data_IF_790936512524
#
_entry.id   IF_790936512524
#
_cell.length_a   1.000
_cell.length_b   1.000
_cell.length_c   1.000
_cell.angle_alpha   90.00
_cell.angle_beta   90.00
_cell.angle_gamma   90.00
#
_symmetry.space_group_name_H-M   'P 1'
#
loop_
_entity.id
_entity.type
_entity.pdbx_description
1 polymer ?
#
# COMPACT_ATOMS: atom_id res chain seq x y z
N UNK A 1 24.14 -4.39 31.97
CA UNK A 1 22.57 -4.72 31.98
C UNK A 1 22.31 -6.12 32.64
N UNK A 2 21.28 -6.27 33.37
CA UNK A 2 21.29 -8.18 33.72
C UNK A 2 20.49 -8.94 32.86
N UNK A 3 21.00 -9.77 31.88
CA UNK A 3 20.44 -10.52 30.86
C UNK A 3 19.96 -11.67 31.93
N UNK A 4 19.45 -11.44 32.92
CA UNK A 4 18.17 -12.76 33.60
C UNK A 4 16.80 -13.00 32.56
N UNK A 5 16.41 -13.83 32.25
CA UNK A 5 14.91 -14.32 32.28
C UNK A 5 13.98 -14.08 33.17
N UNK A 6 14.28 -13.23 34.78
CA UNK A 6 13.28 -12.61 35.65
C UNK A 6 13.49 -10.78 35.42
N UNK A 7 14.02 -10.36 34.60
CA UNK A 7 13.79 -8.90 33.89
C UNK A 7 13.39 -8.95 33.19
N UNK A 8 11.57 -8.13 33.54
CA UNK A 8 10.64 -8.40 32.35
C UNK A 8 10.90 -7.64 30.72
N UNK A 9 11.97 -6.66 31.09
CA UNK A 9 12.24 -5.81 29.94
C UNK A 9 13.17 -6.41 29.19
N UNK A 10 14.30 -7.41 29.27
CA UNK A 10 14.98 -8.73 28.60
C UNK A 10 14.18 -9.69 27.82
N UNK A 11 13.23 -10.23 29.20
CA UNK A 11 12.11 -11.03 28.25
C UNK A 11 11.44 -10.27 27.23
N UNK A 12 10.41 -9.50 27.48
CA UNK A 12 9.65 -9.62 26.44
C UNK A 12 10.42 -8.69 25.01
N UNK A 13 11.73 -8.48 25.14
CA UNK A 13 12.66 -7.97 23.95
C UNK A 13 13.14 -9.20 23.58
N UNK A 14 13.62 -10.52 24.00
CA UNK A 14 13.86 -11.90 23.09
C UNK A 14 12.88 -11.96 23.20
N UNK A 15 11.26 -12.45 23.79
CA UNK A 15 10.46 -12.65 23.15
C UNK A 15 9.83 -12.07 21.53
N UNK A 16 9.85 -10.64 21.59
CA UNK A 16 9.41 -9.76 20.50
C UNK A 16 10.17 -10.33 19.59
N UNK A 17 11.24 -10.98 19.64
CA UNK A 17 12.35 -12.03 18.03
C UNK A 17 11.09 -12.67 17.50
N UNK A 18 10.23 -12.82 17.81
CA UNK A 18 9.19 -14.16 17.77
C UNK A 18 8.02 -13.68 16.97
N UNK A 19 7.85 -12.91 15.54
CA UNK A 19 7.04 -12.30 15.10
C UNK A 19 5.59 -13.43 15.47
N UNK A 20 4.24 -12.75 15.48
CA UNK A 20 3.04 -13.45 15.46
C UNK A 20 1.87 -12.87 14.82
N UNK A 21 1.16 -13.47 14.09
CA UNK A 21 -0.13 -12.96 13.57
C UNK A 21 -0.78 -12.41 14.79
N UNK A 22 -1.59 -11.03 14.39
CA UNK A 22 -2.88 -10.34 15.07
C UNK A 22 -4.21 -11.38 15.29
N UNK A 23 -5.15 -11.90 16.02
CA UNK A 23 -6.06 -12.26 16.11
C UNK A 23 -6.83 -11.09 16.94
N UNK A 24 -8.29 -11.19 16.87
CA UNK A 24 -9.53 -10.44 17.66
C UNK A 24 -10.41 -12.26 18.19
N UNK A 25 -10.17 -12.00 19.00
CA UNK A 25 -11.17 -13.09 19.98
C UNK A 25 -12.39 -12.51 20.66
N UNK A 26 -13.68 -13.12 19.02
CA UNK A 26 -14.73 -12.34 19.59
C UNK A 26 -15.72 -13.39 20.39
N UNK A 27 -16.95 -12.44 21.07
CA UNK A 27 -17.88 -13.54 20.94
C UNK A 27 -19.55 -12.75 21.91
N UNK A 28 -20.56 -13.17 21.14
CA UNK A 28 -21.82 -12.56 21.18
C UNK A 28 -22.62 -13.02 22.91
N UNK A 29 -22.43 -11.92 23.90
CA UNK A 29 -23.26 -12.40 24.96
C UNK A 29 -25.13 -12.48 24.56
N UNK A 30 -25.44 -13.15 25.40
CA UNK A 30 -27.02 -13.22 25.42
C UNK A 30 -27.76 -12.06 25.38
N UNK A 31 -27.27 -10.87 26.50
CA UNK A 31 -27.85 -9.57 26.82
C UNK A 31 -26.78 -8.65 26.93
N UNK A 32 -25.91 -8.23 25.95
CA UNK A 32 -24.86 -7.40 25.87
C UNK A 32 -24.44 -7.25 24.48
N UNK A 33 -23.37 -6.11 24.46
CA UNK A 33 -23.18 -5.77 22.89
C UNK A 33 -21.81 -6.89 23.03
N UNK A 34 -21.48 -7.03 21.31
CA UNK A 34 -20.64 -7.51 21.35
C UNK A 34 -19.18 -7.51 22.11
N UNK A 35 -18.20 -8.61 22.03
CA UNK A 35 -16.93 -8.33 23.42
C UNK A 35 -15.75 -9.44 21.90
N UNK A 36 -14.73 -8.28 22.91
CA UNK A 36 -14.00 -8.63 21.25
C UNK A 36 -11.86 -8.65 22.27
N UNK A 37 -11.38 -9.27 22.33
CA UNK A 37 -10.03 -9.25 22.98
C UNK A 37 -9.10 -9.67 21.58
N UNK A 38 -7.86 -8.39 21.76
CA UNK A 38 -6.85 -8.63 20.65
C UNK A 38 -5.92 -9.57 21.15
N UNK A 39 -5.49 -10.93 20.51
CA UNK A 39 -4.14 -12.08 20.92
C UNK A 39 -3.42 -11.64 19.76
N UNK A 40 -1.85 -11.55 20.35
CA UNK A 40 -1.27 -12.47 19.61
C UNK A 40 0.05 -13.68 19.97
N UNK A 41 -0.88 -14.65 20.77
CA UNK A 41 -0.77 -16.05 21.32
C UNK A 41 -1.53 -17.14 20.48
N UNK A 42 -2.02 -17.09 19.54
CA UNK A 42 -3.40 -17.66 18.95
C UNK A 42 -2.06 -18.40 18.39
N UNK A 43 -2.98 -20.09 18.44
CA UNK A 43 -2.12 -20.80 17.88
C UNK A 43 -3.17 -22.41 17.25
N UNK A 44 -2.64 -22.81 16.61
CA UNK A 44 -3.34 -24.27 16.21
C UNK A 44 -2.57 -25.75 17.23
N UNK A 45 -3.54 -25.96 17.93
CA UNK A 45 -3.70 -26.97 19.02
C UNK A 45 -3.33 -28.58 18.38
N UNK A 46 -4.15 -28.98 17.57
CA UNK A 46 -5.07 -30.32 17.06
C UNK A 46 -5.41 -30.70 15.75
N UNK A 47 -5.27 -31.74 14.97
CA UNK A 47 -6.07 -31.70 13.92
C UNK A 47 -6.89 -32.88 14.28
N UNK A 48 -6.85 -33.93 15.29
CA UNK A 48 -8.44 -34.33 15.58
C UNK A 48 -8.14 -35.06 17.39
N UNK A 49 -9.23 -34.20 18.07
CA UNK A 49 -9.96 -33.45 17.33
C UNK A 49 -9.45 -31.99 17.29
N UNK A 50 -10.25 -31.63 15.59
CA UNK A 50 -9.84 -29.89 15.78
C UNK A 50 -9.48 -28.89 16.76
N UNK A 51 -8.47 -28.66 16.73
CA UNK A 51 -8.05 -27.85 18.55
C UNK A 51 -7.27 -26.58 18.11
N UNK A 52 -8.06 -25.63 18.90
CA UNK A 52 -7.02 -24.21 18.46
C UNK A 52 -6.98 -23.28 20.03
N UNK A 53 -6.20 -22.67 20.31
CA UNK A 53 -5.98 -22.34 21.62
C UNK A 53 -5.52 -21.01 21.36
N UNK A 54 -5.14 -20.10 22.96
CA UNK A 54 -4.33 -18.62 22.99
C UNK A 54 -4.79 -18.52 25.11
N UNK A 55 -3.53 -17.55 24.79
CA UNK A 55 -3.51 -17.44 26.05
C UNK A 55 -4.43 -15.79 26.74
N UNK A 56 -4.87 -15.78 27.34
CA UNK A 56 -5.79 -14.79 28.05
C UNK A 56 -4.60 -14.28 29.24
N UNK A 57 -4.67 -12.87 29.56
CA UNK A 57 -3.97 -12.50 30.65
C UNK A 57 -4.93 -12.56 31.54
N UNK A 58 -4.39 -13.29 33.25
CA UNK A 58 -5.34 -12.96 34.35
C UNK A 58 -5.89 -11.63 35.02
N UNK A 59 -5.02 -10.34 34.59
CA UNK A 59 -5.77 -9.64 34.37
C UNK A 59 -6.19 -8.56 33.17
N UNK A 60 -6.78 -9.27 32.50
CA UNK A 60 -7.43 -9.12 30.97
C UNK A 60 -8.61 -8.38 31.87
N UNK A 61 -9.55 -7.22 31.64
CA UNK A 61 -10.76 -6.82 31.22
C UNK A 61 -12.04 -7.56 31.38
N UNK A 62 -11.43 -8.10 29.71
CA UNK A 62 -12.25 -8.63 28.41
C UNK A 62 -12.65 -10.46 28.77
N UNK A 63 -11.78 -11.13 29.62
CA UNK A 63 -11.37 -12.48 29.54
C UNK A 63 -12.75 -13.01 30.44
N UNK A 64 -12.70 -12.53 31.73
CA UNK A 64 -14.23 -12.70 32.37
C UNK A 64 -15.36 -12.75 31.48
N UNK A 65 -15.21 -12.35 31.00
CA UNK A 65 -16.69 -12.04 29.54
C UNK A 65 -16.46 -13.30 28.48
N UNK A 66 -15.64 -13.25 28.02
CA UNK A 66 -15.26 -14.39 26.81
C UNK A 66 -15.05 -15.57 27.41
N UNK A 67 -14.86 -15.86 29.06
CA UNK A 67 -14.50 -17.07 29.44
C UNK A 67 -16.07 -17.84 29.12
N UNK A 68 -17.17 -16.91 29.92
CA UNK A 68 -18.33 -16.98 30.28
C UNK A 68 -19.59 -17.48 28.46
N UNK A 69 -19.37 -16.96 27.71
CA UNK A 69 -19.97 -17.37 26.78
C UNK A 69 -19.81 -18.69 26.10
N UNK A 70 -20.74 -18.99 25.16
CA UNK A 70 -20.74 -20.28 24.73
C UNK A 70 -20.22 -20.86 23.77
N UNK A 71 -19.51 -19.94 22.87
CA UNK A 71 -18.99 -19.95 21.57
C UNK A 71 -17.59 -18.86 21.14
N UNK A 72 -17.10 -18.74 20.67
CA UNK A 72 -15.66 -17.80 19.92
C UNK A 72 -15.66 -17.74 18.52
N UNK A 73 -15.19 -16.90 18.40
CA UNK A 73 -14.81 -16.85 16.60
C UNK A 73 -13.36 -16.43 16.81
N UNK A 74 -12.84 -16.59 16.44
CA UNK A 74 -11.06 -15.65 16.04
C UNK A 74 -11.12 -15.30 15.05
N UNK A 75 -10.80 -14.03 14.53
CA UNK A 75 -10.83 -13.05 13.38
C UNK A 75 -9.24 -13.26 13.02
N UNK A 76 -8.49 -13.33 12.07
CA UNK A 76 -7.24 -13.35 11.76
C UNK A 76 -7.20 -12.15 11.29
N UNK A 77 -6.82 -10.99 11.72
CA UNK A 77 -6.80 -9.40 11.11
C UNK A 77 -5.81 -9.33 9.90
N UNK A 78 -6.31 -8.68 8.39
CA UNK A 78 -5.79 -8.25 8.00
C UNK A 78 -4.34 -7.30 8.05
N UNK A 79 -3.55 -6.78 6.95
CA UNK A 79 -2.52 -5.54 7.54
C UNK A 79 -3.09 -4.40 7.67
N UNK A 80 -3.86 -4.25 6.83
CA UNK A 80 -4.68 -2.71 6.65
C UNK A 80 -5.66 -2.36 8.29
N UNK A 81 -5.62 -3.52 9.03
CA UNK A 81 -6.80 -3.70 10.26
C UNK A 81 -5.59 -3.01 11.55
N UNK A 82 -5.28 -2.62 11.27
CA UNK A 82 -4.21 -2.10 12.13
C UNK A 82 -4.62 -1.00 13.72
N UNK A 83 -5.73 -0.39 12.75
CA UNK A 83 -6.82 0.48 13.19
C UNK A 83 -8.15 -0.37 14.04
N UNK A 84 -8.25 -1.24 13.47
CA UNK A 84 -9.19 -2.25 14.32
C UNK A 84 -8.31 -2.84 15.37
N UNK A 85 -7.62 -3.09 15.41
CA UNK A 85 -6.36 -3.59 16.32
C UNK A 85 -6.62 -3.18 17.36
N UNK A 86 -6.12 -1.43 17.10
CA UNK A 86 -6.03 -0.78 18.12
C UNK A 86 -7.15 -0.34 19.05
N UNK A 87 -8.46 0.09 17.88
CA UNK A 87 -9.62 0.25 18.96
C UNK A 87 -10.32 -0.60 19.28
N UNK A 88 -9.99 -2.36 19.21
CA UNK A 88 -10.51 -3.71 20.05
C UNK A 88 -9.53 -3.41 21.45
N UNK A 89 -8.55 -3.31 21.16
CA UNK A 89 -7.36 -3.25 22.38
C UNK A 89 -7.41 -2.25 23.23
N UNK A 90 -7.78 -0.85 22.75
CA UNK A 90 -8.37 0.73 23.83
C UNK A 90 -9.12 0.56 24.12
N UNK A 91 -10.40 1.02 23.34
CA UNK A 91 -11.64 1.41 23.99
C UNK A 91 -12.42 0.43 24.88
N UNK A 92 -13.23 1.35 25.95
CA UNK A 92 -14.04 0.76 26.80
C UNK A 92 -15.01 -0.66 25.98
N UNK A 93 -14.75 -1.36 26.81
CA UNK A 93 -15.67 -2.51 26.42
C UNK A 93 -16.83 -2.78 25.74
N UNK A 94 -18.01 -1.74 25.93
CA UNK A 94 -19.37 -1.29 25.52
C UNK A 94 -18.38 -0.65 23.79
N UNK A 95 -17.64 0.22 23.90
CA UNK A 95 -17.46 1.08 22.30
C UNK A 95 -16.45 0.37 21.32
N UNK A 96 -16.11 -0.74 21.50
CA UNK A 96 -15.17 -1.55 21.26
C UNK A 96 -14.94 -2.17 19.88
N UNK A 97 -16.81 -2.21 19.62
CA UNK A 97 -17.17 -2.27 17.92
C UNK A 97 -17.98 -1.29 16.92
N UNK A 98 -18.06 0.09 17.94
CA UNK A 98 -18.61 1.03 16.92
C UNK A 98 -18.07 1.40 16.13
N UNK A 99 -18.45 1.54 14.94
CA UNK A 99 -17.89 1.68 13.40
C UNK A 99 -16.77 0.61 12.87
N UNK A 100 -17.20 -0.73 13.94
CA UNK A 100 -15.95 -2.13 13.40
C UNK A 100 -17.30 -2.81 12.54
N UNK A 101 -17.32 -2.42 11.22
CA UNK A 101 -18.46 -3.57 10.82
C UNK A 101 -17.79 -4.76 10.80
N UNK A 102 -18.75 -5.92 11.28
CA UNK A 102 -19.15 -7.28 11.50
C UNK A 102 -20.20 -7.90 11.28
N UNK A 103 -20.38 -9.02 10.73
CA UNK A 103 -21.48 -10.19 10.88
C UNK A 103 -21.32 -11.49 11.45
N UNK A 104 -22.31 -11.88 11.84
CA UNK A 104 -22.18 -13.28 12.83
C UNK A 104 -21.98 -13.85 11.98
N UNK A 105 -20.98 -14.83 12.79
CA UNK A 105 -20.67 -16.59 12.48
C UNK A 105 -21.68 -17.26 12.90
N UNK A 106 -22.00 -18.97 12.25
CA UNK A 106 -22.57 -19.87 12.71
C UNK A 106 -23.22 -20.27 14.15
N UNK A 107 -22.15 -19.68 15.11
CA UNK A 107 -22.73 -19.59 16.40
C UNK A 107 -23.05 -18.56 17.12
N UNK A 108 -23.05 -17.28 16.10
CA UNK A 108 -23.69 -15.71 15.97
C UNK A 108 -22.21 -14.78 17.19
N UNK A 109 -21.28 -15.59 16.96
CA UNK A 109 -19.88 -14.61 17.60
C UNK A 109 -19.49 -13.72 15.97
N UNK A 110 -19.13 -12.67 16.42
CA UNK A 110 -18.56 -11.67 14.99
C UNK A 110 -17.92 -12.13 14.19
N UNK A 111 -17.60 -12.17 12.97
CA UNK A 111 -16.71 -12.28 11.91
C UNK A 111 -16.54 -10.87 11.75
N UNK A 112 -15.12 -9.93 12.13
CA UNK A 112 -14.86 -8.82 11.83
C UNK A 112 -14.58 -8.91 10.39
N UNK A 113 -15.47 -8.06 9.42
CA UNK A 113 -15.29 -8.29 8.06
C UNK A 113 -14.19 -7.06 7.34
N UNK A 114 -13.34 -7.76 6.46
CA UNK A 114 -11.98 -7.69 5.89
C UNK A 114 -10.78 -8.67 6.71
N UNK A 115 -11.41 -9.22 7.61
CA UNK A 115 -10.63 -10.15 8.45
C UNK A 115 -10.02 -11.55 7.47
N UNK A 116 -8.94 -11.60 6.94
CA UNK A 116 -8.13 -12.79 6.55
C UNK A 116 -8.84 -14.09 6.67
N UNK A 117 -9.31 -14.73 7.53
CA UNK A 117 -9.57 -15.70 7.88
C UNK A 117 -10.54 -15.79 9.24
N UNK A 118 -11.42 -16.43 9.19
CA UNK A 118 -12.49 -16.71 10.84
C UNK A 118 -12.06 -17.98 11.04
N UNK A 119 -12.42 -18.41 12.55
CA UNK A 119 -12.62 -19.67 12.98
C UNK A 119 -13.46 -19.73 13.88
N UNK A 120 -14.83 -20.48 14.07
CA UNK A 120 -16.02 -20.46 14.75
C UNK A 120 -15.52 -21.84 15.79
N UNK A 121 -15.52 -21.63 17.15
CA UNK A 121 -15.54 -22.69 17.61
C UNK A 121 -16.11 -22.41 19.20
N UNK A 122 -15.84 -23.41 20.20
CA UNK A 122 -16.42 -24.07 21.74
C UNK A 122 -15.67 -24.06 22.33
N UNK A 123 -15.21 -23.84 23.72
CA UNK A 123 -14.19 -23.66 24.43
C UNK A 123 -14.83 -24.84 25.46
N UNK A 124 -13.25 -25.94 25.26
CA UNK A 124 -13.18 -27.12 25.83
C UNK A 124 -12.48 -26.92 27.03
N UNK A 125 -11.54 -25.82 27.11
CA UNK A 125 -10.66 -25.92 28.40
C UNK A 125 -9.83 -24.89 28.57
N UNK A 126 -9.80 -24.87 30.40
CA UNK A 126 -8.85 -23.66 30.59
C UNK A 126 -7.98 -24.13 31.35
N UNK A 127 -6.39 -23.75 31.19
CA UNK A 127 -5.29 -24.05 32.20
C UNK A 127 -4.59 -23.29 33.06
N UNK A 128 -4.54 -22.94 34.05
CA UNK A 128 -3.96 -21.76 34.32
C UNK A 128 -2.18 -21.91 34.27
N UNK A 129 -1.87 -20.57 33.99
CA UNK A 129 -0.34 -21.05 33.46
C UNK A 129 0.54 -19.51 33.84
N UNK A 130 0.37 -19.28 35.12
CA UNK A 130 1.40 -18.07 35.47
C UNK A 130 0.35 -17.07 35.59
N UNK A 131 0.59 -15.68 35.23
CA UNK A 131 0.02 -14.87 35.22
C UNK A 131 -0.62 -14.89 33.53
N UNK A 132 -0.71 -15.63 33.00
CA UNK A 132 -2.29 -16.38 32.06
C UNK A 132 -2.49 -17.05 31.99
N UNK A 133 -3.70 -18.10 31.19
CA UNK A 133 -4.54 -18.89 31.06
C UNK A 133 -3.72 -19.75 29.72
N UNK A 134 -4.43 -21.05 29.40
CA UNK A 134 -4.61 -21.68 28.08
C UNK A 134 -5.87 -21.64 27.92
N UNK A 135 -6.69 -21.12 27.60
CA UNK A 135 -7.75 -21.52 26.81
C UNK A 135 -7.63 -22.13 25.42
N UNK A 136 -8.52 -23.21 25.87
CA UNK A 136 -8.68 -24.27 24.69
C UNK A 136 -9.83 -24.02 23.91
N UNK A 137 -10.46 -24.64 22.54
CA UNK A 137 -11.42 -24.58 21.91
C UNK A 137 -11.26 -25.73 20.90
N UNK A 138 -12.78 -26.16 20.56
CA UNK A 138 -12.54 -27.26 19.60
C UNK A 138 -13.62 -26.86 18.15
N UNK A 139 -12.87 -26.49 16.93
CA UNK A 139 -13.30 -25.76 16.23
C UNK A 139 -14.51 -26.44 15.53
N UNK A 140 -15.26 -25.54 14.93
CA UNK A 140 -16.95 -25.71 14.66
C UNK A 140 -16.95 -25.32 12.93
N UNK A 141 -16.53 -24.17 12.54
CA UNK A 141 -16.30 -24.30 11.58
C UNK A 141 -15.44 -22.74 11.11
N UNK A 142 -14.51 -23.01 10.23
CA UNK A 142 -13.64 -22.29 9.52
C UNK A 142 -13.68 -21.60 7.92
N UNK A 143 -13.15 -20.81 7.94
CA UNK A 143 -13.33 -20.20 6.21
C UNK A 143 -12.14 -18.92 5.65
N UNK A 144 -11.60 -19.11 4.91
CA UNK A 144 -11.32 -17.47 4.44
C UNK A 144 -11.97 -16.48 4.19
N UNK A 145 -11.58 -15.34 4.78
CA UNK A 145 -12.85 -14.57 4.59
C UNK A 145 -12.13 -13.37 3.46
N UNK A 146 -10.98 -13.25 2.87
CA UNK A 146 -10.18 -12.38 2.27
C UNK A 146 -9.16 -13.04 1.64
N UNK A 147 -8.22 -12.21 0.46
CA UNK A 147 -7.23 -12.68 0.22
C UNK A 147 -6.07 -11.51 0.45
N UNK A 148 -6.01 -11.20 1.50
CA UNK A 148 -5.27 -10.08 2.14
C UNK A 148 -4.18 -10.95 2.79
N UNK A 149 -2.96 -9.76 2.93
CA UNK A 149 -2.28 -10.28 3.84
C UNK A 149 -2.31 -10.52 5.31
N UNK A 150 -2.16 -11.30 6.13
CA UNK A 150 -2.58 -11.14 7.36
C UNK A 150 -1.38 -9.75 8.24
N UNK A 151 -2.08 -9.40 9.13
CA UNK A 151 -1.49 -8.09 10.54
C UNK A 151 -0.43 -9.19 10.90
N UNK A 152 1.06 -8.50 11.36
CA UNK A 152 1.77 -9.16 11.75
C UNK A 152 2.74 -8.32 12.80
N UNK A 153 2.77 -8.67 14.09
CA UNK A 153 3.21 -7.93 15.68
C UNK A 153 4.41 -8.10 15.11
N UNK A 154 5.94 -7.37 15.55
CA UNK A 154 7.24 -7.98 15.35
C UNK A 154 7.81 -7.01 16.52
N UNK A 155 8.74 -7.28 17.38
CA UNK A 155 9.22 -6.07 18.25
C UNK A 155 8.35 -4.74 18.62
N UNK A 156 7.39 -5.30 19.32
CA UNK A 156 6.62 -4.05 19.57
C UNK A 156 6.00 -3.14 17.71
N UNK A 157 6.30 -3.30 17.12
CA UNK A 157 5.38 -2.82 16.20
C UNK A 157 4.58 -4.01 15.30
N UNK A 158 3.31 -3.09 14.21
CA UNK A 158 2.68 -3.80 13.17
C UNK A 158 3.48 -4.30 11.72
N UNK A 159 3.06 -4.99 10.91
CA UNK A 159 3.71 -5.02 9.74
C UNK A 159 3.04 -5.70 8.72
N UNK A 160 3.37 -6.16 7.97
CA UNK A 160 3.01 -7.42 7.41
C UNK A 160 4.02 -8.50 6.57
N UNK A 161 3.33 -9.38 6.17
CA UNK A 161 4.11 -10.65 5.14
C UNK A 161 4.97 -10.11 4.39
N UNK A 162 5.76 -10.34 3.81
CA UNK A 162 6.27 -10.35 2.82
C UNK A 162 7.29 -11.31 2.28
N UNK A 163 6.57 -12.27 1.40
CA UNK A 163 7.55 -13.42 0.71
C UNK A 163 8.66 -13.40 0.04
N UNK A 164 9.77 -14.38 0.13
CA UNK A 164 10.87 -13.89 -0.01
C UNK A 164 11.35 -14.74 -1.86
N UNK A 165 10.34 -15.07 -2.17
CA UNK A 165 9.96 -15.88 -3.92
C UNK A 165 9.28 -15.88 -4.61
N UNK A 166 9.80 -16.18 -6.30
CA UNK A 166 8.71 -16.07 -7.11
C UNK A 166 7.95 -16.72 -7.28
N UNK A 167 7.55 -17.68 -6.36
CA UNK A 167 6.82 -18.73 -6.89
C UNK A 167 5.08 -18.42 -5.12
N UNK A 168 5.59 -17.53 -4.89
CA UNK A 168 4.47 -17.70 -3.58
C UNK A 168 3.27 -16.71 -4.47
N UNK A 169 2.10 -16.83 -4.05
CA UNK A 169 1.23 -15.87 -4.73
C UNK A 169 1.12 -14.72 -4.15
N UNK A 170 1.44 -13.88 -4.83
CA UNK A 170 1.48 -11.98 -4.72
C UNK A 170 0.26 -11.35 -4.90
N UNK A 171 -0.58 -11.43 -3.49
CA UNK A 171 -1.90 -10.90 -3.14
C UNK A 171 -2.12 -9.48 -4.02
N UNK A 172 -0.74 -8.80 -4.15
CA UNK A 172 -0.83 -7.28 -4.41
C UNK A 172 -0.39 -7.29 -5.68
N UNK A 173 0.13 -8.46 -6.19
CA UNK A 173 1.09 -7.99 -7.70
C UNK A 173 1.93 -7.30 -7.96
N UNK A 174 2.51 -6.54 -6.62
CA UNK A 174 3.13 -5.23 -6.12
C UNK A 174 3.90 -4.87 -7.51
N UNK A 175 4.84 -5.95 -8.16
CA UNK A 175 5.83 -5.25 -9.15
C UNK A 175 5.47 -6.65 -10.36
N UNK A 176 4.94 -7.63 -9.92
CA UNK A 176 5.01 -8.68 -11.30
C UNK A 176 4.22 -8.52 -12.06
N UNK A 177 2.75 -7.62 -11.75
CA UNK A 177 1.80 -7.34 -12.85
C UNK A 177 2.93 -6.14 -13.45
N UNK A 178 3.60 -4.70 -12.98
CA UNK A 178 3.81 -3.76 -13.55
C UNK A 178 4.79 -4.29 -14.49
N UNK A 179 5.93 -5.21 -13.95
CA UNK A 179 6.99 -5.89 -15.01
C UNK A 179 6.75 -6.63 -16.73
N UNK A 180 5.77 -7.19 -16.10
CA UNK A 180 5.15 -7.74 -16.90
C UNK A 180 4.40 -7.04 -18.07
N UNK A 181 3.71 -5.97 -17.81
CA UNK A 181 2.95 -4.64 -18.36
C UNK A 181 4.14 -4.34 -19.18
N UNK A 182 5.00 -3.78 -18.54
CA UNK A 182 6.24 -3.03 -19.29
C UNK A 182 6.90 -3.94 -20.37
N UNK A 183 7.05 -4.87 -20.14
CA UNK A 183 7.70 -5.82 -20.95
C UNK A 183 6.65 -5.97 -22.25
N UNK A 184 5.73 -5.89 -21.96
CA UNK A 184 4.46 -5.85 -23.21
C UNK A 184 4.75 -4.63 -23.97
N UNK A 185 4.40 -3.77 -23.02
CA UNK A 185 4.58 -2.23 -23.89
C UNK A 185 5.71 -1.98 -24.69
N UNK A 186 7.19 -2.54 -24.09
CA UNK A 186 8.46 -1.86 -24.22
C UNK A 186 8.24 -1.56 -25.74
N UNK A 187 8.49 -2.76 -26.43
CA UNK A 187 8.45 -2.65 -28.17
C UNK A 187 7.57 -0.87 -28.45
N UNK A 188 6.78 -0.53 -27.82
CA UNK A 188 5.80 0.38 -28.33
C UNK A 188 6.28 1.55 -27.68
N UNK A 189 6.92 1.44 -26.35
CA UNK A 189 7.64 2.62 -25.78
C UNK A 189 9.37 2.90 -26.32
N UNK A 190 9.65 2.26 -27.42
CA UNK A 190 10.75 1.90 -28.04
C UNK A 190 10.60 2.77 -29.37
N UNK A 191 8.97 2.99 -30.14
CA UNK A 191 8.84 3.97 -31.19
C UNK A 191 8.41 5.23 -30.67
N UNK A 192 8.94 5.88 -29.35
CA UNK A 192 8.75 7.39 -28.95
C UNK A 192 9.87 7.88 -30.22
N UNK A 193 9.62 8.79 -30.87
CA UNK A 193 10.75 9.54 -32.12
C UNK A 193 11.68 9.79 -31.02
N UNK A 194 12.99 9.89 -31.81
CA UNK A 194 14.39 10.18 -31.26
C UNK A 194 14.05 11.73 -31.21
N UNK A 195 14.16 12.49 -30.27
CA UNK A 195 14.16 14.28 -29.89
C UNK A 195 14.76 14.27 -28.79
N UNK A 196 16.28 12.90 -28.85
CA UNK A 196 16.82 13.13 -27.18
C UNK A 196 15.53 12.85 -26.13
N UNK A 197 14.41 12.32 -26.44
CA UNK A 197 13.51 11.80 -25.11
C UNK A 197 14.03 11.00 -24.93
N UNK A 198 14.16 10.52 -23.22
CA UNK A 198 14.70 9.80 -21.93
C UNK A 198 12.84 9.54 -21.99
N UNK A 199 12.39 7.86 -21.87
CA UNK A 199 10.68 7.63 -21.46
C UNK A 199 10.81 6.79 -19.92
N UNK A 200 10.60 7.38 -18.88
CA UNK A 200 10.83 6.45 -17.69
C UNK A 200 9.40 5.81 -17.97
N UNK A 201 9.32 4.46 -17.35
CA UNK A 201 8.22 3.78 -16.71
C UNK A 201 7.76 3.75 -15.86
N UNK A 202 6.48 4.15 -14.92
CA UNK A 202 6.38 4.12 -13.44
C UNK A 202 5.42 3.39 -12.99
N UNK A 203 4.92 2.37 -12.06
CA UNK A 203 3.13 1.89 -11.61
C UNK A 203 2.88 2.49 -10.11
N UNK A 204 1.63 2.03 -9.95
CA UNK A 204 1.69 2.61 -8.40
C UNK A 204 1.45 0.85 -7.71
N UNK A 205 2.43 0.94 -6.57
CA UNK A 205 2.01 -0.01 -5.86
C UNK A 205 2.29 0.76 -4.81
N UNK A 206 0.66 -0.03 -3.85
CA UNK A 206 0.27 0.38 -2.47
C UNK A 206 0.60 2.03 -2.11
N UNK A 207 1.13 2.41 -1.11
CA UNK A 207 1.63 3.84 -1.39
C UNK A 207 2.60 4.57 -1.82
N UNK A 208 3.27 3.80 -2.94
CA UNK A 208 4.47 4.65 -3.29
C UNK A 208 4.33 4.36 -5.02
N UNK A 209 5.49 5.16 -5.62
CA UNK A 209 5.26 4.79 -7.21
C UNK A 209 6.50 4.11 -7.28
N UNK A 210 6.37 3.11 -7.92
CA UNK A 210 7.74 2.56 -8.23
C UNK A 210 8.33 2.49 -9.98
N UNK A 211 9.56 2.72 -10.19
CA UNK A 211 10.16 2.73 -11.71
C UNK A 211 10.12 1.37 -12.01
N UNK A 212 9.15 1.11 -12.93
CA UNK A 212 9.25 -0.22 -13.63
C UNK A 212 10.64 -0.56 -15.09
N UNK A 213 10.53 0.26 -15.72
CA UNK A 213 11.65 0.56 -16.38
C UNK A 213 12.33 2.41 -17.13
N UNK A 214 13.37 2.48 -17.78
CA UNK A 214 13.91 3.33 -18.43
C UNK A 214 14.02 2.95 -19.93
N UNK A 215 13.62 3.67 -20.29
CA UNK A 215 14.61 4.26 -21.80
C UNK A 215 14.61 4.76 -22.14
N UNK A 216 16.15 4.56 -22.80
CA UNK A 216 17.20 5.94 -23.44
C UNK A 216 16.86 5.87 -25.03
N UNK A 217 17.10 6.99 -25.60
CA UNK A 217 17.01 7.12 -26.80
C UNK A 217 18.55 6.75 -27.49
N UNK A 218 18.51 5.77 -28.71
CA UNK A 218 19.63 5.06 -29.20
C UNK A 218 20.77 5.99 -29.19
N UNK A 219 20.79 6.80 -29.37
CA UNK A 219 21.97 7.77 -29.90
C UNK A 219 22.44 8.35 -28.24
N UNK A 220 22.35 8.15 -27.43
CA UNK A 220 22.69 8.28 -25.91
C UNK A 220 23.91 8.10 -25.69
N UNK A 221 25.37 8.77 -25.11
CA UNK A 221 26.47 8.18 -24.99
C UNK A 221 26.50 7.36 -23.77
N UNK A 222 27.40 6.49 -23.71
CA UNK A 222 27.42 5.33 -22.68
C UNK A 222 27.82 6.37 -21.41
N UNK A 223 28.84 7.72 -21.42
CA UNK A 223 29.12 7.71 -20.24
C UNK A 223 28.41 9.40 -19.80
N UNK A 224 26.67 9.35 -20.60
CA UNK A 224 25.93 10.21 -20.30
C UNK A 224 25.06 9.80 -20.01
N UNK A 225 24.77 8.18 -19.88
CA UNK A 225 23.75 7.37 -19.07
C UNK A 225 23.45 7.94 -17.71
N UNK A 226 22.12 8.13 -17.34
CA UNK A 226 21.77 8.76 -15.71
C UNK A 226 22.00 7.19 -14.85
N UNK A 227 22.00 6.78 -13.66
CA UNK A 227 22.31 5.87 -12.63
C UNK A 227 20.76 5.90 -12.79
N UNK A 228 20.76 4.07 -13.76
CA UNK A 228 19.38 3.47 -13.32
C UNK A 228 18.72 3.72 -12.53
N UNK A 229 17.26 4.55 -12.23
CA UNK A 229 16.16 4.23 -11.53
C UNK A 229 15.64 3.33 -11.49
N UNK A 230 15.93 2.44 -12.10
CA UNK A 230 14.76 0.99 -11.84
C UNK A 230 14.47 0.41 -10.79
N UNK A 231 13.68 -0.35 -10.20
CA UNK A 231 13.07 -0.26 -8.32
C UNK A 231 13.32 0.28 -7.53
N UNK A 232 13.56 1.75 -7.99
CA UNK A 232 13.53 3.18 -7.11
C UNK A 232 12.01 3.24 -6.52
N UNK A 233 11.89 3.08 -5.16
CA UNK A 233 10.59 3.89 -4.49
C UNK A 233 10.37 5.24 -4.23
N UNK A 234 9.66 5.68 -5.65
CA UNK A 234 9.23 7.29 -5.16
C UNK A 234 7.79 7.44 -4.22
N UNK A 235 7.97 8.64 -3.16
CA UNK A 235 6.71 8.41 -2.13
C UNK A 235 5.45 9.01 -2.88
N UNK A 236 4.53 8.65 -2.80
CA UNK A 236 2.66 8.73 -3.49
C UNK A 236 2.79 10.17 -3.05
N UNK A 237 3.11 11.27 -3.72
CA UNK A 237 2.87 12.65 -3.81
C UNK A 237 3.56 13.30 -5.22
N UNK A 238 2.47 14.54 -5.24
CA UNK A 238 3.07 14.95 -6.84
C UNK A 238 4.43 15.32 -7.48
N UNK A 239 4.42 15.15 -8.60
CA UNK A 239 3.71 15.33 -9.55
C UNK A 239 3.46 13.55 -10.10
N UNK A 240 4.17 12.87 -10.09
CA UNK A 240 4.35 11.88 -10.18
C UNK A 240 2.85 10.71 -10.52
N UNK A 241 2.27 10.44 -8.89
CA UNK A 241 1.20 9.83 -8.45
C UNK A 241 -0.43 10.49 -9.08
N UNK A 242 -0.17 11.76 -8.99
CA UNK A 242 -0.89 12.55 -9.35
C UNK A 242 -1.51 11.85 -11.62
N UNK A 243 -1.03 11.30 -12.17
CA UNK A 243 -1.37 10.59 -13.47
C UNK A 243 -2.18 9.68 -13.06
N UNK A 244 -2.43 8.82 -11.77
CA UNK A 244 -2.72 7.67 -11.09
C UNK A 244 -4.33 8.19 -10.64
N UNK A 245 -3.96 8.88 -9.83
CA UNK A 245 -5.49 9.73 -8.64
C UNK A 245 -6.08 10.28 -9.91
N UNK A 246 -5.77 10.81 -10.65
CA UNK A 246 -6.45 11.54 -11.52
C UNK A 246 -7.80 10.87 -11.97
N UNK A 247 -7.86 9.91 -12.04
CA UNK A 247 -8.76 8.45 -12.20
C UNK A 247 -9.01 7.50 -11.35
N UNK A 248 -8.85 7.55 -10.23
CA UNK A 248 -8.94 7.20 -9.04
C UNK A 248 -10.46 7.05 -8.76
N UNK A 249 -11.45 6.05 -7.96
CA UNK A 249 -12.57 6.47 -7.31
C UNK A 249 -12.88 7.80 -6.21
N UNK A 250 -13.75 8.13 -6.44
CA UNK A 250 -13.72 9.71 -5.60
C UNK A 250 -13.43 9.84 -3.96
N UNK A 251 -13.81 8.26 -3.21
CA UNK A 251 -13.05 8.35 -1.93
C UNK A 251 -11.65 7.78 -1.95
N UNK A 252 -11.18 7.45 -2.57
CA UNK A 252 -9.79 7.42 -2.80
C UNK A 252 -8.91 8.30 -2.60
N UNK A 253 -9.38 9.54 -4.22
CA UNK A 253 -8.96 10.59 -4.38
C UNK A 253 -9.23 11.49 -2.86
N UNK A 254 -10.00 11.52 -2.45
CA UNK A 254 -10.43 12.43 -1.00
C UNK A 254 -9.02 11.78 -0.32
N UNK A 255 -9.44 10.99 0.34
CA UNK A 255 -7.99 9.67 1.11
C UNK A 255 -6.57 10.80 0.33
N UNK A 256 -6.60 10.26 -0.88
CA UNK A 256 -5.02 11.27 -0.90
C UNK A 256 -5.23 12.58 -0.94
N UNK A 257 -5.96 13.96 -1.68
CA UNK A 257 -6.05 15.14 -1.13
C UNK A 257 -6.07 15.27 0.39
N UNK A 258 -6.45 14.68 1.28
CA UNK A 258 -6.56 14.79 2.61
C UNK A 258 -4.96 14.94 3.42
N UNK A 259 -4.06 14.34 2.29
CA UNK A 259 -2.38 14.58 3.04
C UNK A 259 -1.87 15.97 3.00
N UNK A 260 -2.83 16.66 1.67
CA UNK A 260 -1.77 18.01 2.01
C UNK A 260 -2.52 19.13 2.72
N UNK A 261 -1.69 20.01 2.85
CA UNK A 261 -2.10 21.27 3.97
C UNK A 261 -3.66 21.62 3.02
N UNK A 262 -4.65 22.50 4.28
CA UNK A 262 -5.70 22.26 3.78
C UNK A 262 -5.74 23.84 2.48
N UNK A 263 -5.25 24.49 2.51
CA UNK A 263 -4.63 25.54 1.39
C UNK A 263 -4.13 25.27 0.30
N UNK A 264 -3.50 23.68 0.33
CA UNK A 264 -3.20 22.96 -1.10
C UNK A 264 -4.34 22.28 -1.86
N UNK A 265 -5.18 21.75 -0.64
CA UNK A 265 -6.10 20.71 -1.74
C UNK A 265 -6.92 21.00 -2.72
N UNK A 266 -7.58 22.80 -2.35
CA UNK A 266 -8.44 22.38 -3.50
C UNK A 266 -7.56 22.78 -5.04
N UNK A 267 -6.26 23.33 -5.07
CA UNK A 267 -5.12 23.34 -5.97
C UNK A 267 -4.92 22.16 -6.68
N UNK A 268 -5.00 20.72 -5.35
CA UNK A 268 -4.95 19.40 -5.96
C UNK A 268 -6.06 18.69 -6.65
N UNK A 269 -7.26 19.27 -6.18
CA UNK A 269 -8.42 19.07 -6.69
C UNK A 269 -8.45 19.26 -8.19
N UNK A 270 -8.00 20.81 -8.33
CA UNK A 270 -7.66 21.43 -9.98
C UNK A 270 -7.13 20.97 -10.84
N UNK A 271 -5.98 20.28 -10.36
CA UNK A 271 -5.04 19.93 -10.74
C UNK A 271 -5.18 18.10 -11.13
N UNK A 272 -6.03 17.45 -10.65
CA UNK A 272 -6.39 15.72 -10.93
C UNK A 272 -7.48 16.25 -12.21
N UNK A 273 -7.79 17.26 -12.03
CA UNK A 273 -9.40 17.53 -13.10
C UNK A 273 -8.16 18.21 -14.46
N UNK A 274 -7.19 18.48 -14.61
CA UNK A 274 -6.83 19.51 -15.74
C UNK A 274 -5.97 17.93 -16.26
N UNK A 275 -5.39 17.07 -15.00
CA UNK A 275 -4.86 15.64 -16.01
C UNK A 275 -5.85 14.85 -16.63
N UNK A 276 -7.45 14.87 -15.97
CA UNK A 276 -8.35 13.90 -16.76
C UNK A 276 -8.73 14.64 -17.72
N UNK A 277 -8.59 15.64 -18.12
CA UNK A 277 -9.56 16.99 -18.99
C UNK A 277 -8.19 16.39 -20.08
N UNK A 278 -6.86 16.56 -20.21
CA UNK A 278 -6.09 16.64 -20.73
C UNK A 278 -5.30 15.27 -21.31
N UNK A 279 -5.85 14.12 -20.41
CA UNK A 279 -5.15 12.77 -20.20
C UNK A 279 -3.87 12.74 -20.92
N UNK A 280 -3.31 13.95 -19.83
CA UNK A 280 -1.68 13.54 -19.17
C UNK A 280 -1.31 14.60 -18.22
N UNK A 281 -0.37 14.59 -17.83
CA UNK A 281 0.22 15.61 -17.06
C UNK A 281 1.55 16.07 -17.25
N UNK A 282 1.70 17.76 -16.87
CA UNK A 282 3.28 18.35 -17.50
C UNK A 282 3.53 18.54 -16.06
N UNK A 283 4.87 18.52 -15.88
CA UNK A 283 5.73 19.56 -15.01
C UNK A 283 6.71 20.51 -15.44
N UNK A 284 6.65 21.42 -14.95
CA UNK A 284 7.59 22.66 -15.51
C UNK A 284 8.63 22.94 -14.95
N UNK A 285 9.86 23.37 -15.69
CA UNK A 285 11.35 23.26 -14.65
C UNK A 285 11.29 24.52 -13.70
N UNK A 286 11.26 24.23 -12.78
CA UNK A 286 11.67 25.39 -11.57
C UNK A 286 12.52 25.02 -11.12
N UNK A 287 13.06 25.90 -10.35
CA UNK A 287 13.99 25.88 -9.12
C UNK A 287 14.19 24.38 -8.21
N UNK A 288 12.92 24.35 -8.12
CA UNK A 288 12.39 22.86 -7.35
C UNK A 288 12.49 21.45 -7.77
N UNK A 289 12.10 21.74 -9.18
CA UNK A 289 12.29 20.25 -10.23
C UNK A 289 14.02 19.96 -10.36
N UNK A 290 14.74 21.10 -10.41
CA UNK A 290 16.47 21.08 -10.55
C UNK A 290 16.37 20.10 -9.26
N UNK A 291 16.47 20.86 -7.79
CA UNK A 291 16.72 20.21 -6.82
C UNK A 291 15.79 18.95 -6.43
N UNK A 292 15.14 18.73 -6.96
CA UNK A 292 14.21 17.19 -6.60
C UNK A 292 14.93 16.36 -7.73
N UNK A 293 15.19 16.49 -8.63
CA UNK A 293 16.31 15.26 -9.56
C UNK A 293 17.76 15.32 -9.22
N UNK A 294 18.26 16.36 -8.36
CA UNK A 294 19.98 15.96 -8.25
C UNK A 294 19.73 14.98 -6.74
N UNK A 295 18.50 15.31 -5.85
CA UNK A 295 17.91 14.63 -4.67
C UNK A 295 17.73 12.77 -5.09
N UNK A 296 16.54 13.08 -6.26
CA UNK A 296 16.76 11.60 -6.91
C UNK A 296 17.93 10.74 -7.06
N UNK A 297 18.91 11.56 -7.89
CA UNK A 297 20.14 11.00 -7.98
C UNK A 297 20.83 10.82 -7.10
N UNK A 298 21.02 11.36 -6.10
CA UNK A 298 21.82 10.89 -4.45
C UNK A 298 21.11 9.43 -4.10
N UNK A 299 19.39 9.88 -4.14
CA UNK A 299 19.26 8.46 -3.92
C UNK A 299 19.28 7.22 -4.39
N UNK A 300 19.57 7.29 -5.73
CA UNK A 300 19.76 6.47 -6.25
C UNK A 300 20.79 5.76 -6.71
N UNK A 301 22.14 6.63 -6.17
CA UNK A 301 23.77 6.07 -5.82
C UNK A 301 23.34 5.91 -4.59
N UNK A 302 23.08 6.26 -3.31
CA UNK A 302 23.14 5.33 -1.57
C UNK A 302 21.91 5.82 -1.44
N UNK A 303 21.10 4.80 -1.20
CA UNK A 303 19.80 4.88 -0.32
C UNK A 303 19.59 5.38 0.91
N UNK A 304 19.21 6.06 1.44
CA UNK A 304 19.20 6.74 2.49
C UNK A 304 19.85 8.00 3.31
N UNK A 305 20.07 8.04 1.69
CA UNK A 305 21.02 9.84 2.15
C UNK A 305 20.03 10.96 1.92
N UNK A 306 19.11 11.13 2.04
CA UNK A 306 17.85 12.18 1.98
C UNK A 306 17.06 12.22 2.42
N UNK A 307 16.71 12.79 3.98
CA UNK A 307 15.82 12.70 4.54
C UNK A 307 14.00 12.99 3.91
N UNK A 308 13.24 12.44 4.78
CA UNK A 308 12.09 12.58 3.99
C UNK A 308 11.42 13.75 4.50
N UNK A 309 11.89 14.42 5.19
CA UNK A 309 11.56 15.92 5.42
C UNK A 309 11.99 16.66 4.41
N UNK A 310 13.28 16.70 3.64
CA UNK A 310 14.18 17.30 2.45
C UNK A 310 13.11 16.93 1.41
N UNK A 311 12.66 15.20 0.85
CA UNK A 311 11.98 15.38 -0.27
C UNK A 311 10.81 15.69 0.06
N UNK A 312 10.31 16.24 0.89
CA UNK A 312 8.79 16.30 0.93
C UNK A 312 9.06 18.24 0.75
N UNK A 313 9.86 18.42 1.47
CA UNK A 313 9.82 20.37 0.67
C UNK A 313 10.03 20.26 -0.57
N UNK A 314 11.10 19.27 -0.97
CA UNK A 314 11.29 19.56 -2.34
C UNK A 314 10.35 19.47 -3.25
N UNK A 315 9.18 18.26 -3.00
CA UNK A 315 7.85 18.01 -4.16
C UNK A 315 7.29 19.44 -3.55
N UNK A 316 7.05 19.92 -2.48
CA UNK A 316 6.10 20.71 -2.12
C UNK A 316 6.39 22.36 -3.17
N UNK A 317 7.86 22.29 -3.79
CA UNK A 317 8.16 23.43 -4.12
C UNK A 317 8.15 23.12 -5.86
N UNK A 318 7.31 21.93 -6.29
CA UNK A 318 7.67 21.70 -7.97
C UNK A 318 6.12 22.56 -8.33
N UNK A 319 6.58 22.99 -9.46
CA UNK A 319 5.52 23.70 -10.74
C UNK A 319 5.15 22.93 -11.45
N UNK A 320 3.79 22.43 -11.39
CA UNK A 320 3.15 21.34 -12.16
C UNK A 320 1.49 21.89 -12.62
N UNK A 321 1.32 20.92 -13.69
CA UNK A 321 -0.40 21.21 -14.15
C UNK A 321 -0.12 22.78 -14.40
N UNK A 322 0.05 23.34 -15.07
CA UNK A 322 -0.74 25.31 -15.23
C UNK A 322 -1.94 25.30 -16.05
N UNK A 323 -2.64 25.87 -15.51
CA UNK A 323 -4.08 26.29 -15.77
C UNK A 323 -4.10 26.31 -17.09
N UNK A 324 -3.42 27.02 -17.60
CA UNK A 324 -3.04 27.14 -19.76
C UNK A 324 -1.80 26.96 -20.03
N UNK A 325 -1.69 26.22 -21.23
CA UNK A 325 -0.39 25.98 -22.02
C UNK A 325 -0.31 26.67 -23.38
N UNK A 326 -0.50 27.92 -22.64
CA UNK A 326 0.80 29.22 -23.93
C UNK A 326 1.75 28.79 -24.15
N UNK A 327 2.63 29.25 -25.35
CA UNK A 327 3.76 28.93 -25.83
C UNK A 327 4.62 29.51 -24.76
N UNK A 328 4.22 29.73 -24.17
CA UNK A 328 5.42 31.07 -22.65
C UNK A 328 5.34 30.11 -21.90
N UNK A 329 4.58 29.09 -21.25
CA UNK A 329 4.00 28.63 -20.73
C UNK A 329 4.57 26.60 -21.02
N UNK A 330 4.81 26.48 -22.06
CA UNK A 330 5.30 25.12 -22.67
C UNK A 330 7.09 25.26 -22.99
N UNK A 331 7.28 26.24 -23.31
CA UNK A 331 8.94 27.12 -23.09
C UNK A 331 9.13 26.55 -21.89
N UNK A 332 8.46 26.41 -20.81
CA UNK A 332 8.93 26.20 -19.59
C UNK A 332 8.93 24.40 -19.21
N UNK A 333 8.21 23.75 -20.17
CA UNK A 333 7.61 22.13 -19.71
C UNK A 333 9.27 21.49 -19.41
N UNK A 334 9.24 20.82 -18.29
CA UNK A 334 10.49 19.53 -18.59
C UNK A 334 9.91 17.85 -18.31
N UNK A 335 8.96 17.83 -18.16
CA UNK A 335 8.58 16.35 -17.70
C UNK A 335 6.65 16.24 -18.28
N UNK A 336 6.89 15.39 -19.12
CA UNK A 336 5.52 15.32 -19.83
C UNK A 336 5.11 13.47 -19.10
N UNK A 337 3.79 13.22 -18.61
CA UNK A 337 3.50 11.90 -18.32
C UNK A 337 2.36 11.48 -18.99
N UNK A 338 1.85 10.34 -19.76
CA UNK A 338 0.85 9.70 -20.01
C UNK A 338 0.39 8.59 -19.00
N UNK A 339 -0.99 8.29 -18.77
CA UNK A 339 -1.30 6.98 -18.50
C UNK A 339 -1.50 6.25 -19.36
N UNK A 340 -1.13 4.27 -18.80
CA UNK A 340 -1.62 3.62 -19.34
C UNK A 340 -2.47 2.60 -18.52
N UNK A 341 -3.62 2.48 -19.62
CA UNK A 341 -4.94 1.55 -18.75
C UNK A 341 -4.76 0.14 -19.17
N UNK A 342 -5.75 -0.28 -17.97
CA UNK A 342 -5.86 -1.73 -18.28
C UNK A 342 -7.51 -1.86 -18.51
N UNK A 343 -8.13 -3.61 -18.92
CA UNK A 343 -8.92 -3.53 -19.15
C UNK A 343 -10.09 -2.80 -18.50
N UNK A 344 -10.07 -2.41 -17.44
CA UNK A 344 -11.02 -1.85 -16.30
C UNK A 344 -11.02 -0.60 -16.43
N UNK A 345 -9.92 0.22 -16.99
CA UNK A 345 -10.09 1.53 -17.11
C UNK A 345 -9.31 2.09 -16.60
N UNK A 346 -8.30 1.21 -15.42
CA UNK A 346 -7.51 1.91 -14.10
C UNK A 346 -6.08 2.19 -14.83
N UNK A 347 -4.98 3.32 -14.79
CA UNK A 347 -4.22 3.25 -15.01
C UNK A 347 -3.20 2.36 -14.00
N UNK A 348 -2.77 1.64 -15.00
CA UNK A 348 -1.69 0.62 -14.15
C UNK A 348 0.07 1.33 -14.31
N UNK A 349 -0.19 1.92 -15.45
CA UNK A 349 1.96 2.60 -15.97
C UNK A 349 1.37 3.96 -16.13
N UNK A 350 2.42 4.57 -15.79
CA UNK A 350 2.44 5.99 -16.50
C UNK A 350 3.92 6.08 -17.54
N UNK A 351 3.67 6.44 -18.68
CA UNK A 351 4.86 6.71 -19.31
C UNK A 351 5.37 8.13 -19.01
N UNK A 352 6.52 8.42 -18.70
CA UNK A 352 7.53 9.55 -18.51
C UNK A 352 8.14 10.27 -19.42
N UNK A 353 7.56 10.90 -19.98
CA UNK A 353 9.25 11.87 -21.04
C UNK A 353 10.09 12.66 -20.27
N UNK A 354 10.91 12.86 -20.57
CA UNK A 354 12.21 13.81 -20.30
C UNK A 354 13.22 14.29 -21.16
N UNK A 355 13.73 15.16 -21.19
CA UNK A 355 15.15 15.61 -21.41
C UNK A 355 15.13 16.29 -22.91
N UNK A 356 13.97 16.45 -23.54
CA UNK A 356 12.96 17.26 -24.28
C UNK A 356 13.97 18.52 -24.73
N UNK A 357 13.88 19.29 -25.56
CA UNK A 357 14.52 20.95 -25.49
C UNK A 357 13.06 21.89 -25.50
N UNK A 358 13.18 22.52 -24.44
CA UNK A 358 11.96 23.79 -23.76
C UNK A 358 11.49 24.32 -24.98
N UNK A 359 11.15 23.77 -26.12
CA UNK A 359 10.57 24.91 -27.01
C UNK A 359 8.81 24.30 -27.53
N UNK A 360 8.19 25.16 -27.45
CA UNK A 360 6.52 24.74 -27.58
C UNK A 360 6.21 23.65 -28.72
N UNK A 361 6.81 23.99 -30.04
CA UNK A 361 6.86 22.95 -30.95
C UNK A 361 7.02 21.36 -30.53
N UNK A 362 8.18 21.44 -30.09
CA UNK A 362 9.20 20.33 -29.36
C UNK A 362 8.10 19.56 -28.05
N UNK A 363 7.82 20.34 -27.51
CA UNK A 363 7.03 20.24 -26.36
C UNK A 363 6.06 19.76 -26.77
N UNK A 364 4.80 20.21 -27.55
CA UNK A 364 3.79 19.95 -28.41
C UNK A 364 3.64 18.15 -29.21
N UNK A 365 5.06 18.33 -30.07
CA UNK A 365 5.25 16.97 -30.47
C UNK A 365 5.58 15.55 -29.37
N UNK A 366 5.68 15.82 -28.60
CA UNK A 366 6.45 15.25 -27.72
C UNK A 366 5.00 14.67 -26.21
N UNK A 367 4.23 15.38 -26.12
CA UNK A 367 2.58 15.39 -25.91
C UNK A 367 2.13 14.50 -26.69
N UNK A 368 2.24 14.61 -28.30
CA UNK A 368 1.27 13.44 -29.05
C UNK A 368 2.28 12.88 -29.48
N UNK A 369 3.43 11.95 -29.03
CA UNK A 369 4.18 10.97 -28.99
C UNK A 369 3.77 10.53 -28.05
N UNK A 370 3.76 10.82 -26.39
CA UNK A 370 3.73 10.31 -25.49
C UNK A 370 2.39 9.53 -25.31
N UNK A 371 1.22 10.50 -25.02
CA UNK A 371 0.18 9.78 -25.34
C UNK A 371 -0.37 8.72 -26.31
N UNK A 372 -0.23 9.07 -27.08
CA UNK A 372 -0.47 8.44 -28.66
C UNK A 372 0.21 6.76 -28.26
N UNK A 373 1.40 6.37 -28.16
CA UNK A 373 2.24 5.43 -27.41
C UNK A 373 1.68 5.09 -26.01
N UNK A 374 1.32 6.05 -24.92
CA UNK A 374 0.66 5.54 -24.11
C UNK A 374 -0.80 4.92 -24.71
N UNK A 375 -1.67 5.35 -25.64
CA UNK A 375 -2.89 4.67 -25.72
C UNK A 375 -2.59 3.82 -26.71
N UNK A 376 -1.43 3.20 -27.55
CA UNK A 376 -1.22 1.98 -28.12
C UNK A 376 -1.03 1.24 -26.93
N UNK A 377 -0.09 1.61 -26.29
CA UNK A 377 0.45 0.65 -24.81
C UNK A 377 -1.01 0.02 -24.24
N UNK A 378 -2.07 0.86 -23.86
CA UNK A 378 -3.42 0.74 -23.34
C UNK A 378 -4.01 -0.71 -23.91
N UNK A 379 -4.25 -0.27 -25.54
CA UNK A 379 -4.83 -1.27 -26.51
C UNK A 379 -3.72 -2.55 -26.50
N UNK A 380 -2.51 -2.69 -26.02
CA UNK A 380 -2.25 -3.39 -26.30
C UNK A 380 -2.23 -4.15 -24.88
N UNK A 381 -2.29 -4.07 -23.39
CA UNK A 381 -2.53 -4.16 -22.62
C UNK A 381 -4.01 -4.92 -22.29
N UNK A 382 -5.12 -4.26 -23.11
CA UNK A 382 -6.23 -4.72 -23.57
C UNK A 382 -6.93 -5.47 -24.54
N UNK A 383 -6.15 -5.75 -25.46
CA UNK A 383 -6.39 -6.68 -26.93
C UNK A 383 -5.84 -8.16 -26.91
N UNK A 384 -5.14 -7.91 -25.91
CA UNK A 384 -4.55 -9.79 -24.77
C UNK A 384 -5.72 -10.71 -25.16
N UNK A 385 -5.72 -11.38 -26.28
CA UNK A 385 -7.15 -12.23 -26.37
C UNK A 385 -7.37 -13.41 -24.94
N UNK A 386 -8.40 -12.98 -24.58
CA UNK A 386 -8.78 -14.20 -23.50
C UNK A 386 -8.21 -16.17 -23.86
#
# INVERSE_FOLDING_TARGET
MNRSPDDPAWFRHVLGQYPTGVCVITAQPEDGPPIGMVVGSFSSVSMNPPLVGFYPSVTSETWPHLRRAGSWCVNILAAHQSDVCRRIATAPLAERFDGVPWRPAPSGAPIIEGAVAYIDCVPVAVHDAGDHKIALAEVRHLDTASTELPLLFFRSGYGSFSPLTLTAYDPDMSLTRPLRHFELIRPIAQELPDHGLRCLVTAPVSDSVVVIGQLDPPTAPVAEQPTTLVGQRLPFRPHGPSIFEAWAPGDEQAAWVARFSPDSQEAEIRALARIRERGFSIGLGSEGHRRFAAALERLAAEPGTVPNEELDALVASLDYEPAELSDEVLAQARVISAPVFDNGGNPVLAMTVFGFKARPDVVREAVAAVTGCAAKASRTLGLAPR
#
